data_IF_382680803145
#
_entry.id   IF_382680803145
#
_cell.length_a   1.000
_cell.length_b   1.000
_cell.length_c   1.000
_cell.angle_alpha   90.00
_cell.angle_beta   90.00
_cell.angle_gamma   90.00
#
_symmetry.space_group_name_H-M   'P 1'
#
loop_
_entity.id
_entity.type
_entity.pdbx_description
1 polymer ?
#
# COMPACT_ATOMS: atom_id res chain seq x y z
N UNK A 1 17.40 -0.98 -2.89
CA UNK A 1 16.88 -1.31 -1.89
C UNK A 1 15.39 -1.78 -1.90
N UNK A 2 14.56 -2.75 -2.16
CA UNK A 2 13.62 -3.09 -2.35
C UNK A 2 12.60 -2.42 -1.68
N UNK A 3 11.24 -2.64 -2.85
CA UNK A 3 10.14 -1.57 -1.65
C UNK A 3 9.96 -2.49 -0.26
N UNK A 4 9.72 -3.93 -0.28
CA UNK A 4 9.70 -4.77 0.96
C UNK A 4 10.82 -4.19 2.06
N UNK A 5 11.93 -4.25 1.86
CA UNK A 5 12.78 -3.64 3.18
C UNK A 5 12.20 -2.45 3.46
N UNK A 6 12.58 -1.56 2.38
CA UNK A 6 11.84 0.14 2.82
C UNK A 6 10.60 0.08 3.71
N UNK A 7 9.37 -0.52 3.18
CA UNK A 7 8.17 -0.57 3.89
C UNK A 7 8.16 -1.44 5.51
N UNK A 8 9.10 -2.47 5.78
CA UNK A 8 9.41 -3.17 6.89
C UNK A 8 10.28 -2.33 7.83
N UNK A 9 11.19 -1.72 6.90
CA UNK A 9 11.92 -0.59 8.21
C UNK A 9 11.47 0.86 8.26
N UNK A 10 10.16 1.04 7.87
CA UNK A 10 10.02 2.56 8.23
C UNK A 10 7.68 1.87 8.77
N UNK A 11 8.06 0.89 9.52
CA UNK A 11 6.62 0.52 9.61
C UNK A 11 5.94 1.55 10.61
N UNK A 12 6.78 2.01 11.80
CA UNK A 12 5.79 2.98 12.73
C UNK A 12 5.98 4.06 11.75
N UNK A 13 6.56 4.37 11.08
CA UNK A 13 5.89 5.58 10.21
C UNK A 13 5.34 5.62 9.15
N UNK A 14 5.31 4.67 8.26
CA UNK A 14 3.84 4.24 7.35
C UNK A 14 2.40 4.09 8.68
N UNK A 15 2.79 3.40 9.79
CA UNK A 15 1.44 3.95 10.49
C UNK A 15 1.29 5.57 11.09
N UNK A 16 2.16 5.58 11.58
CA UNK A 16 1.86 7.52 11.80
C UNK A 16 1.41 8.39 10.62
N UNK A 17 2.15 7.99 9.62
CA UNK A 17 1.84 9.11 8.59
C UNK A 17 0.97 8.69 7.53
N UNK A 18 0.81 7.22 6.80
CA UNK A 18 -0.01 7.15 6.00
C UNK A 18 -1.45 6.16 6.66
N UNK A 19 -1.11 5.70 7.77
CA UNK A 19 -2.38 4.81 7.91
C UNK A 19 -2.93 5.76 8.84
N UNK A 20 -2.51 5.90 9.94
CA UNK A 20 -3.34 7.35 10.32
C UNK A 20 -4.24 8.53 9.78
N UNK A 21 -3.77 8.93 8.76
CA UNK A 21 -4.82 9.96 7.56
C UNK A 21 -5.35 9.47 7.00
N UNK A 22 -5.38 8.16 6.72
CA UNK A 22 -7.13 7.53 5.81
C UNK A 22 -8.08 7.03 6.47
N UNK A 23 -8.79 6.55 5.90
CA UNK A 23 -10.27 6.40 6.56
C UNK A 23 -10.38 5.46 7.55
N UNK A 24 -11.12 5.11 8.31
CA UNK A 24 -11.08 4.28 9.46
C UNK A 24 -10.90 3.30 8.78
N UNK A 25 -12.24 2.46 7.49
CA UNK A 25 -11.78 1.74 6.83
C UNK A 25 -11.63 2.08 5.05
N UNK A 26 -10.02 1.12 4.89
CA UNK A 26 -9.59 1.49 3.70
C UNK A 26 -8.87 0.42 3.01
N UNK A 27 -8.44 0.76 1.69
CA UNK A 27 -8.02 -0.29 0.61
C UNK A 27 -6.51 -0.46 0.56
N UNK A 28 -6.26 -0.93 0.02
CA UNK A 28 -4.64 -1.08 -0.97
C UNK A 28 -4.27 -0.03 -2.02
N UNK A 29 -5.87 0.30 -2.41
CA UNK A 29 -5.57 1.54 -3.38
C UNK A 29 -5.23 3.14 -2.38
N UNK A 30 -6.28 3.05 -1.53
CA UNK A 30 -6.17 4.19 -1.05
C UNK A 30 -4.62 3.96 -0.08
N UNK A 31 -4.01 3.14 0.61
CA UNK A 31 -2.80 2.98 0.74
C UNK A 31 -1.90 3.56 -0.05
N UNK A 32 -1.59 2.62 -1.24
CA UNK A 32 -0.71 3.42 -2.43
C UNK A 32 -1.08 4.72 -2.95
N UNK A 33 -1.89 5.33 -3.16
CA UNK A 33 -2.42 6.65 -3.47
C UNK A 33 -1.43 7.67 -2.78
N UNK A 34 -2.05 7.67 -1.07
CA UNK A 34 -1.43 8.12 -0.04
C UNK A 34 0.24 8.57 0.12
N UNK A 35 0.76 7.23 0.18
CA UNK A 35 1.99 6.45 -0.01
C UNK A 35 3.13 7.27 -1.48
N UNK A 36 2.20 7.53 -2.49
CA UNK A 36 2.79 7.30 -4.17
C UNK A 36 3.07 9.53 -3.59
N UNK A 37 1.55 9.86 -3.30
CA UNK A 37 1.41 11.17 -3.03
C UNK A 37 2.69 11.84 -1.75
N UNK A 38 2.98 10.71 -0.61
CA UNK A 38 3.47 11.56 0.32
C UNK A 38 5.48 11.20 0.20
N UNK A 39 5.61 9.96 -0.50
CA UNK A 39 6.98 9.51 -0.61
C UNK A 39 7.37 9.55 -1.98
N UNK A 40 6.94 10.39 -3.03
CA UNK A 40 6.97 10.22 -4.07
C UNK A 40 8.35 9.96 -5.09
N UNK A 41 9.00 10.18 -4.08
CA UNK A 41 10.63 10.14 -4.59
C UNK A 41 11.00 8.55 -4.71
N UNK A 42 10.66 7.83 -3.19
CA UNK A 42 10.76 6.56 -3.15
C UNK A 42 9.74 5.77 -3.71
N UNK A 43 9.08 6.23 -4.11
CA UNK A 43 7.83 5.60 -5.04
C UNK A 43 8.18 5.39 -6.28
N UNK A 44 8.80 6.21 -6.75
CA UNK A 44 9.30 6.48 -8.36
C UNK A 44 10.74 5.71 -8.50
N UNK A 45 11.88 5.51 -7.61
CA UNK A 45 12.74 4.64 -7.64
C UNK A 45 11.89 3.24 -7.63
N UNK A 46 11.10 2.96 -6.98
CA UNK A 46 10.24 1.65 -6.62
C UNK A 46 10.00 1.17 -8.08
N UNK A 47 9.10 1.52 -7.82
CA UNK A 47 8.94 1.68 -10.04
C UNK A 47 9.95 1.50 -10.89
N UNK A 48 11.04 2.09 -10.84
CA UNK A 48 12.14 2.49 -11.86
C UNK A 48 13.05 0.59 -11.92
N UNK A 49 13.15 0.49 -10.27
CA UNK A 49 13.64 -1.01 -9.82
C UNK A 49 12.87 -2.13 -11.05
N UNK A 50 11.43 -2.20 -11.31
CA UNK A 50 10.71 -3.19 -11.71
C UNK A 50 10.82 -2.17 -13.73
N UNK A 51 11.24 -1.40 -14.14
CA UNK A 51 11.57 -0.58 -15.27
C UNK A 51 11.09 -1.96 -16.71
N UNK A 52 10.15 -1.76 -17.30
CA UNK A 52 10.16 -2.98 -18.37
C UNK A 52 9.27 -4.33 -18.00
N UNK A 53 9.53 -4.35 -17.17
CA UNK A 53 8.33 -5.62 -16.31
C UNK A 53 7.43 -5.52 -15.37
N UNK A 54 6.21 -5.21 -15.47
CA UNK A 54 5.13 -4.40 -14.83
C UNK A 54 5.02 -3.66 -13.80
N UNK A 55 5.84 -3.08 -13.78
CA UNK A 55 6.15 -2.56 -12.76
C UNK A 55 5.01 -1.68 -11.90
N UNK A 56 4.35 -1.03 -11.78
CA UNK A 56 3.12 -0.89 -11.04
C UNK A 56 2.44 -2.22 -10.50
N UNK A 57 2.04 -3.32 -11.13
CA UNK A 57 1.43 -4.29 -10.68
C UNK A 57 2.64 -4.78 -9.57
N UNK A 58 3.79 -4.85 -10.04
CA UNK A 58 4.88 -5.48 -9.29
C UNK A 58 5.14 -5.10 -7.75
N UNK A 59 5.21 -3.37 -7.74
CA UNK A 59 5.09 -2.61 -6.61
C UNK A 59 3.63 -2.86 -5.84
N UNK A 60 2.45 -2.48 -6.38
CA UNK A 60 1.14 -1.95 -5.62
C UNK A 60 1.36 -3.89 -5.01
N UNK A 61 1.26 -5.34 -5.90
CA UNK A 61 1.31 -6.22 -5.09
C UNK A 61 1.87 -6.66 -4.25
N UNK A 62 3.26 -5.89 -3.81
CA UNK A 62 4.05 -5.87 -2.51
C UNK A 62 3.84 -4.89 -1.62
N UNK A 63 2.89 -3.90 -1.80
CA UNK A 63 2.37 -3.07 -0.59
C UNK A 63 1.33 -3.82 -0.17
N UNK A 64 0.19 -4.48 -1.34
CA UNK A 64 -1.11 -5.22 -0.78
C UNK A 64 -0.29 -6.57 0.58
N UNK A 65 0.75 -7.14 0.13
CA UNK A 65 1.32 -8.04 0.64
C UNK A 65 1.44 -7.96 1.89
N UNK A 66 2.68 -6.63 1.96
CA UNK A 66 2.41 -6.13 3.32
C UNK A 66 1.90 -5.53 4.10
N UNK A 67 0.78 -4.90 3.45
CA UNK A 67 -0.33 -4.91 4.49
C UNK A 67 -1.15 -5.61 4.97
N UNK A 68 -1.17 -7.01 4.60
CA UNK A 68 -1.44 -7.70 4.53
C UNK A 68 -0.84 -8.95 5.73
N UNK A 69 0.25 -9.13 5.38
CA UNK A 69 1.26 -9.93 6.13
C UNK A 69 2.15 -8.79 7.73
N UNK A 70 1.81 -7.74 7.58
CA UNK A 70 1.94 -6.69 8.67
C UNK A 70 0.52 -6.39 9.48
N UNK A 71 -0.11 -6.83 9.28
CA UNK A 71 -1.53 -6.23 10.16
C UNK A 71 -1.60 -6.39 11.45
N UNK A 72 -1.33 -7.02 12.29
CA UNK A 72 -0.84 -7.02 13.22
C UNK A 72 -0.17 -5.98 13.88
N UNK A 73 1.09 -5.68 13.35
CA UNK A 73 1.88 -4.36 13.59
C UNK A 73 1.68 -3.26 12.99
N UNK A 74 0.99 -3.10 12.18
CA UNK A 74 -0.14 -1.48 11.69
C UNK A 74 -1.42 -1.31 12.27
N UNK A 75 -1.44 -2.00 13.51
CA UNK A 75 -2.65 -1.82 13.97
C UNK A 75 -3.96 -1.76 12.89
N UNK A 76 -4.03 -3.01 12.30
CA UNK A 76 -5.32 -2.84 11.28
C UNK A 76 -5.69 -4.40 11.30
N UNK A 77 -7.09 -4.64 11.21
CA UNK A 77 -7.72 -5.81 10.34
C UNK A 77 -8.26 -6.00 9.35
N UNK A 78 -8.12 -7.00 8.76
CA UNK A 78 -8.57 -7.65 7.29
C UNK A 78 -10.49 -7.68 7.54
N UNK A 79 -10.80 -6.86 7.06
CA UNK A 79 -12.28 -7.03 6.91
C UNK A 79 -13.47 -7.48 5.40
N UNK A 80 -13.86 -7.20 4.59
CA UNK A 80 -14.47 -7.64 3.43
C UNK A 80 -13.80 -7.23 2.00
N UNK A 81 -13.92 -7.53 0.85
CA UNK A 81 -13.91 -7.79 -0.21
C UNK A 81 -14.62 -6.83 -0.74
N UNK A 82 -13.55 -5.47 -1.51
CA UNK A 82 -14.10 -4.63 -1.84
C UNK A 82 -14.05 -4.01 -3.08
N UNK A 83 -14.47 -3.54 -4.26
CA UNK A 83 -14.48 -3.14 -5.43
C UNK A 83 -13.88 -1.73 -5.04
N UNK A 84 -12.54 -1.69 -5.69
CA UNK A 84 -11.98 -0.32 -5.66
C UNK A 84 -11.02 -0.26 -7.19
N UNK A 85 -11.10 1.33 -7.46
CA UNK A 85 -10.79 2.03 -8.79
C UNK A 85 -9.35 2.10 -8.07
N UNK A 86 -8.72 1.71 -9.05
CA UNK A 86 -7.14 1.94 -9.04
C UNK A 86 -6.43 3.12 -9.75
N UNK A 87 -5.50 3.53 -9.67
CA UNK A 87 -4.88 4.60 -10.27
C UNK A 87 -5.04 4.58 -11.51
N UNK A 88 -5.15 3.68 -12.31
CA UNK A 88 -5.46 3.68 -14.09
C UNK A 88 -7.17 3.69 -14.48
N UNK A 89 -7.86 3.50 -13.52
CA UNK A 89 -9.26 4.23 -13.75
C UNK A 89 -10.00 2.30 -13.90
N UNK A 90 -8.91 1.15 -13.57
CA UNK A 90 -9.55 -0.02 -13.80
C UNK A 90 -10.14 -0.61 -11.92
N UNK A 91 -11.25 -1.42 -11.98
CA UNK A 91 -11.84 -1.79 -10.97
C UNK A 91 -11.37 -3.38 -10.41
N UNK A 92 -10.84 -3.65 -9.31
CA UNK A 92 -10.81 -4.39 -8.87
C UNK A 92 -11.39 -4.97 -7.59
N UNK A 93 -11.31 -6.48 -7.53
CA UNK A 93 -11.72 -6.89 -6.24
C UNK A 93 -10.89 -7.18 -5.16
N UNK A 94 -10.47 -5.94 -4.14
CA UNK A 94 -9.44 -6.00 -3.33
C UNK A 94 -10.15 -6.28 -1.53
N UNK A 95 -9.09 -6.62 -0.70
CA UNK A 95 -8.66 -6.47 0.38
C UNK A 95 -8.86 -5.29 1.01
N UNK A 96 -10.01 -4.93 2.09
CA UNK A 96 -10.64 -3.63 3.08
C UNK A 96 -10.16 -4.15 3.93
N UNK A 97 -9.55 -3.53 5.36
CA UNK A 97 -8.87 -3.24 6.12
C UNK A 97 -9.42 -2.07 7.14
N UNK A 98 -9.96 -2.25 8.24
CA UNK A 98 -10.10 -1.38 9.14
C UNK A 98 -9.01 -0.97 10.17
N UNK A 99 -9.08 0.30 11.05
CA UNK A 99 -8.01 0.44 11.97
C UNK A 99 -8.74 0.21 13.51
N UNK A 100 -7.62 -0.47 14.23
CA UNK A 100 -7.94 -0.84 15.52
C UNK A 100 -7.60 0.37 16.26
#
# INVERSE_FOLDING_TARGET
>A
MSINDYLNRNISLLESDIISQLDNEFNSHDFIMKFAKQFEKDYILFLYAYKGNEAFRNVHSQIARFLSENSALLGICKTHKVKSQNVFGEIDEIQAWKKK
#
